data_IF_009745229058
#
_entry.id   IF_009745229058
#
_cell.length_a   1.000
_cell.length_b   1.000
_cell.length_c   1.000
_cell.angle_alpha   90.00
_cell.angle_beta   90.00
_cell.angle_gamma   90.00
#
_symmetry.space_group_name_H-M   'P 1'
#
loop_
_entity.id
_entity.type
_entity.pdbx_description
1 polymer ?
#
# COMPACT_ATOMS: atom_id res chain seq x y z
N UNK A 1 -16.78 46.36 14.61
CA UNK A 1 -16.09 45.34 15.11
C UNK A 1 -16.84 43.89 14.87
N UNK A 2 -16.31 43.31 13.96
CA UNK A 2 -16.55 41.83 13.23
C UNK A 2 -15.00 41.01 12.43
N UNK A 3 -14.64 40.90 13.39
CA UNK A 3 -13.34 40.01 12.66
C UNK A 3 -13.54 38.92 12.34
N UNK A 4 -14.09 38.26 11.17
CA UNK A 4 -14.23 37.21 10.63
C UNK A 4 -12.82 36.57 10.63
N UNK A 5 -12.70 35.21 11.42
CA UNK A 5 -11.27 34.46 11.63
C UNK A 5 -11.95 33.40 10.51
N UNK A 6 -11.20 33.33 9.14
CA UNK A 6 -11.45 32.18 8.39
C UNK A 6 -10.37 30.96 8.68
N UNK A 7 -10.62 30.21 9.31
CA UNK A 7 -9.48 28.93 9.64
C UNK A 7 -9.54 28.26 8.45
N UNK A 8 -8.18 28.45 7.86
CA UNK A 8 -7.20 27.42 6.82
C UNK A 8 -7.34 26.19 7.38
N UNK A 9 -8.28 25.16 7.39
CA UNK A 9 -7.80 23.71 7.46
C UNK A 9 -7.02 23.60 6.40
N UNK A 10 -5.78 23.38 7.18
CA UNK A 10 -4.18 22.98 6.58
C UNK A 10 -4.21 21.43 6.27
N UNK A 11 -4.54 20.83 5.29
CA UNK A 11 -4.41 19.53 5.24
C UNK A 11 -2.48 19.06 5.37
N UNK A 12 -2.21 18.71 6.76
CA UNK A 12 -1.71 18.72 6.59
C UNK A 12 -0.65 17.17 5.66
N UNK A 13 -0.37 17.75 4.78
CA UNK A 13 0.53 16.40 3.70
C UNK A 13 1.83 15.55 4.57
N UNK A 14 1.01 14.47 4.79
CA UNK A 14 1.79 13.03 5.46
C UNK A 14 3.65 13.67 4.58
N UNK A 15 4.31 13.98 5.84
CA UNK A 15 6.07 13.96 5.74
C UNK A 15 6.17 12.94 5.13
N UNK A 16 6.93 13.20 3.84
CA UNK A 16 7.79 12.47 3.03
C UNK A 16 8.43 11.47 3.77
N UNK A 17 8.66 9.97 4.53
CA UNK A 17 9.70 9.23 5.16
C UNK A 17 10.41 9.49 4.93
N UNK A 18 11.38 9.42 5.91
CA UNK A 18 12.78 9.39 5.31
C UNK A 18 13.65 7.96 5.81
N UNK A 19 14.08 7.99 4.46
CA UNK A 19 15.01 6.62 4.40
C UNK A 19 16.23 6.54 4.53
N UNK A 20 17.07 5.31 5.83
CA UNK A 20 18.35 5.42 5.53
C UNK A 20 18.47 3.73 4.71
N UNK A 21 19.92 4.44 3.95
CA UNK A 21 20.07 2.79 3.12
C UNK A 21 21.09 2.17 3.57
N UNK A 22 21.15 0.65 3.64
CA UNK A 22 22.34 0.28 4.02
C UNK A 22 22.84 -0.65 3.02
N UNK A 23 24.22 -0.26 2.69
CA UNK A 23 24.93 -0.88 1.04
C UNK A 23 26.28 -1.48 2.19
N UNK A 24 25.89 -2.74 1.88
CA UNK A 24 26.54 -4.03 2.69
C UNK A 24 27.63 -4.21 1.23
N UNK A 25 28.99 -4.00 1.49
CA UNK A 25 30.06 -4.44 0.69
C UNK A 25 30.60 -5.90 1.31
N UNK A 26 30.23 -6.61 0.32
CA UNK A 26 31.01 -8.31 0.72
C UNK A 26 32.41 -8.63 0.13
N UNK A 27 33.03 -7.80 -0.85
CA UNK A 27 34.12 -8.03 -1.49
C UNK A 27 35.10 -6.84 -1.42
N UNK A 28 36.28 -6.68 -1.46
CA UNK A 28 36.51 -5.45 -1.97
C UNK A 28 36.54 -5.26 -3.53
N UNK A 29 36.63 -5.96 -4.47
CA UNK A 29 36.07 -5.84 -6.01
C UNK A 29 34.53 -5.20 -5.71
N UNK A 30 33.92 -4.85 -5.09
CA UNK A 30 32.85 -4.51 -5.01
C UNK A 30 32.75 -2.90 -4.17
N UNK A 31 34.04 -2.56 -4.03
CA UNK A 31 33.90 -1.18 -3.47
C UNK A 31 34.37 -0.18 -4.70
N UNK A 32 33.88 -0.22 -5.71
CA UNK A 32 34.04 0.29 -6.85
C UNK A 32 33.32 2.12 -6.53
N UNK A 33 34.50 2.89 -7.07
CA UNK A 33 33.88 4.30 -7.44
C UNK A 33 32.90 4.08 -8.32
N UNK A 34 32.21 3.39 -9.52
CA UNK A 34 31.39 3.39 -10.12
C UNK A 34 30.20 2.99 -9.13
N UNK A 35 30.15 1.90 -8.66
CA UNK A 35 29.17 1.39 -7.54
C UNK A 35 28.51 2.84 -6.93
N UNK A 36 28.99 3.72 -6.59
CA UNK A 36 28.50 4.83 -5.86
C UNK A 36 28.38 6.35 -7.09
N UNK A 37 28.77 5.82 -7.87
CA UNK A 37 28.34 6.67 -9.03
C UNK A 37 26.65 6.26 -9.29
N UNK A 38 26.63 4.85 -9.35
CA UNK A 38 25.35 4.09 -9.80
C UNK A 38 24.52 4.53 -9.12
N UNK A 39 25.18 4.31 -7.52
CA UNK A 39 23.95 4.83 -6.91
C UNK A 39 23.57 6.66 -6.70
N UNK A 40 24.13 7.10 -6.54
CA UNK A 40 24.27 8.55 -7.20
C UNK A 40 23.10 8.87 -8.08
N UNK A 41 23.32 7.98 -9.69
CA UNK A 41 22.46 8.47 -10.76
C UNK A 41 20.84 7.66 -10.71
N UNK A 42 20.76 6.29 -10.16
CA UNK A 42 19.89 6.09 -9.27
C UNK A 42 18.63 6.68 -8.21
N UNK A 43 19.81 7.44 -7.06
CA UNK A 43 18.87 8.16 -6.19
C UNK A 43 18.86 9.49 -6.95
N UNK A 44 18.99 10.29 -7.77
CA UNK A 44 18.70 11.06 -8.73
C UNK A 44 17.25 11.01 -9.41
N UNK A 45 17.37 9.59 -10.07
CA UNK A 45 15.54 9.43 -10.34
C UNK A 45 14.60 9.35 -9.54
N UNK A 46 14.89 9.21 -8.15
CA UNK A 46 13.84 8.56 -7.22
C UNK A 46 13.64 9.81 -6.15
N UNK A 47 14.83 10.61 -6.61
CA UNK A 47 14.27 11.56 -5.27
C UNK A 47 13.46 12.84 -5.09
N UNK A 48 12.44 12.85 -6.34
CA UNK A 48 11.07 13.58 -6.10
C UNK A 48 10.18 12.84 -5.39
N UNK A 49 10.64 11.29 -5.38
CA UNK A 49 9.51 10.52 -4.62
C UNK A 49 10.11 9.75 -3.55
N UNK A 50 11.27 10.17 -3.30
CA UNK A 50 11.62 9.27 -1.85
C UNK A 50 12.67 10.16 -1.50
N UNK A 51 13.00 10.54 -0.25
CA UNK A 51 14.09 11.29 0.70
C UNK A 51 14.27 10.27 1.58
N UNK A 52 16.05 10.37 1.03
CA UNK A 52 17.00 9.60 1.80
C UNK A 52 17.71 10.78 2.33
N UNK A 53 18.08 10.48 3.97
CA UNK A 53 18.88 11.34 4.35
C UNK A 53 20.25 10.92 4.43
N UNK A 54 20.52 9.29 4.92
CA UNK A 54 21.45 8.43 5.17
C UNK A 54 21.58 7.72 4.48
N UNK A 55 22.83 7.51 3.98
CA UNK A 55 23.65 6.13 3.09
C UNK A 55 24.59 5.44 4.54
N UNK A 56 24.14 4.24 4.67
CA UNK A 56 25.45 3.67 5.55
C UNK A 56 26.00 2.85 5.09
N UNK A 57 27.14 2.68 4.87
CA UNK A 57 28.32 1.84 3.52
C UNK A 57 28.91 0.77 4.56
N UNK A 58 29.21 -0.49 4.73
CA UNK A 58 29.08 -1.26 5.85
C UNK A 58 29.94 -1.95 4.84
N UNK A 59 31.13 -2.33 5.37
CA UNK A 59 32.50 -3.39 4.86
C UNK A 59 32.65 -4.66 5.60
N UNK A 60 31.97 -6.00 5.23
CA UNK A 60 32.31 -6.99 5.66
C UNK A 60 33.61 -7.77 5.65
N UNK A 61 34.59 -7.54 5.03
CA UNK A 61 35.43 -7.73 5.13
C UNK A 61 36.54 -7.77 6.11
N UNK A 62 36.97 -8.53 7.26
CA UNK A 62 38.18 -8.40 7.74
C UNK A 62 39.69 -8.15 7.21
N UNK A 63 39.97 -7.03 7.59
CA UNK A 63 41.42 -5.88 6.61
C UNK A 63 42.27 -6.66 7.05
N UNK A 64 42.80 -7.63 5.63
CA UNK A 64 44.10 -7.38 5.08
C UNK A 64 44.41 -6.69 4.22
N UNK A 65 44.76 -4.82 5.16
CA UNK A 65 45.45 -4.17 4.79
C UNK A 65 44.98 -3.28 3.18
N UNK A 66 44.16 -3.30 2.74
CA UNK A 66 43.83 -2.52 1.60
C UNK A 66 43.43 -1.20 2.39
N UNK A 67 43.94 -0.37 2.08
CA UNK A 67 44.13 1.05 1.90
C UNK A 67 42.20 1.69 1.72
N UNK A 68 41.67 1.32 2.82
CA UNK A 68 40.23 2.47 2.05
C UNK A 68 40.53 3.91 2.00
N UNK A 69 41.19 3.91 0.48
CA UNK A 69 41.18 4.76 -0.02
C UNK A 69 40.42 6.27 1.01
N UNK A 70 41.00 7.56 1.10
CA UNK A 70 39.85 8.70 1.57
C UNK A 70 38.79 9.12 0.24
N UNK A 71 38.10 7.87 -0.55
CA UNK A 71 37.41 8.09 -1.46
C UNK A 71 35.89 8.52 -0.92
N UNK A 72 35.65 8.35 -0.07
CA UNK A 72 34.33 9.10 0.96
C UNK A 72 34.41 10.36 0.88
N UNK A 73 35.85 11.15 1.28
CA UNK A 73 35.73 12.78 0.84
C UNK A 73 35.52 13.26 0.17
N UNK A 74 35.48 12.21 -1.26
CA UNK A 74 35.54 13.10 -2.83
C UNK A 74 34.01 12.62 -3.07
N UNK A 75 33.18 12.17 -2.29
CA UNK A 75 31.98 11.53 -2.58
C UNK A 75 30.64 12.69 -2.19
N UNK A 76 30.99 13.37 -1.08
CA UNK A 76 30.09 14.33 -0.67
C UNK A 76 29.11 15.79 -1.94
N UNK A 77 29.94 15.19 -3.20
CA UNK A 77 29.35 16.08 -3.96
C UNK A 77 28.45 15.33 -5.11
N UNK A 78 28.70 14.31 -4.71
CA UNK A 78 27.49 13.13 -5.51
C UNK A 78 26.00 13.13 -4.76
N UNK A 79 26.17 13.44 -3.90
CA UNK A 79 24.85 13.28 -2.87
C UNK A 79 24.70 14.92 -2.14
N UNK A 80 23.98 15.75 -2.68
CA UNK A 80 23.96 17.09 -2.22
C UNK A 80 23.41 17.29 -1.00
N UNK A 81 22.53 16.44 -0.68
CA UNK A 81 21.27 16.22 0.66
C UNK A 81 21.11 14.99 1.35
N UNK A 82 22.36 13.78 1.25
CA UNK A 82 22.10 12.84 1.63
C UNK A 82 23.79 12.58 2.75
N UNK A 83 23.60 12.09 3.65
CA UNK A 83 24.68 12.09 4.70
C UNK A 83 25.48 10.41 4.27
N UNK A 84 26.77 10.36 3.74
CA UNK A 84 26.94 9.30 3.35
C UNK A 84 28.46 8.75 4.51
N UNK A 85 28.19 7.48 5.20
CA UNK A 85 29.37 7.31 6.42
C UNK A 85 29.61 5.77 6.29
N UNK A 86 30.73 5.61 6.33
CA UNK A 86 31.52 4.22 6.18
C UNK A 86 31.62 3.53 7.40
N UNK A 87 31.31 2.22 7.48
CA UNK A 87 31.21 1.77 8.90
C UNK A 87 31.88 0.31 9.07
N UNK A 88 32.85 -0.06 10.06
CA UNK A 88 33.56 -1.19 9.60
C UNK A 88 33.59 -2.05 10.65
N UNK A 89 32.24 -1.63 11.54
CA UNK A 89 31.83 -2.39 12.95
C UNK A 89 30.92 -2.66 12.74
N UNK A 90 30.00 -3.65 13.22
CA UNK A 90 28.60 -4.20 13.72
C UNK A 90 27.95 -3.08 14.84
N UNK A 91 29.04 -2.85 15.78
CA UNK A 91 28.91 -1.93 17.05
C UNK A 91 28.25 -0.61 16.55
N UNK A 92 29.38 0.16 15.99
CA UNK A 92 28.36 0.96 14.96
C UNK A 92 27.54 1.35 14.06
N UNK A 93 26.68 0.38 13.88
CA UNK A 93 25.55 0.08 12.90
C UNK A 93 24.18 0.48 14.11
N UNK A 94 24.77 -0.05 15.49
CA UNK A 94 23.54 0.15 16.12
C UNK A 94 22.88 1.54 16.86
N UNK A 95 24.23 2.46 16.46
CA UNK A 95 24.21 3.72 16.52
C UNK A 95 23.05 4.47 15.64
N UNK A 96 22.93 3.53 14.91
CA UNK A 96 21.97 4.51 13.63
C UNK A 96 20.68 3.61 13.65
N UNK A 97 20.96 2.17 13.63
CA UNK A 97 19.61 1.18 13.50
C UNK A 97 19.75 0.21 14.54
N UNK A 98 18.28 0.72 15.07
CA UNK A 98 18.44 -0.54 16.48
C UNK A 98 18.30 -1.74 15.79
N UNK A 99 19.14 -2.84 17.42
CA UNK A 99 19.91 -3.96 17.03
C UNK A 99 18.11 -4.71 16.49
N UNK A 100 16.63 -4.56 16.94
CA UNK A 100 15.96 -5.28 16.61
C UNK A 100 15.77 -5.17 15.04
N UNK A 101 15.82 -3.85 14.94
CA UNK A 101 15.95 -4.09 12.95
C UNK A 101 16.75 -4.41 12.50
N UNK A 102 17.91 -4.35 12.87
CA UNK A 102 18.88 -4.50 12.41
C UNK A 102 18.83 -6.32 11.78
N UNK A 103 19.25 -6.28 10.42
CA UNK A 103 19.19 -8.10 10.24
C UNK A 103 20.22 -8.83 11.00
N UNK A 104 20.18 -10.18 10.95
CA UNK A 104 20.81 -10.96 11.32
C UNK A 104 22.23 -11.11 11.16
N UNK A 105 22.56 -10.59 9.78
CA UNK A 105 24.05 -10.81 9.06
C UNK A 105 25.01 -9.67 9.73
N UNK A 106 24.40 -8.69 10.00
CA UNK A 106 25.14 -7.31 10.75
C UNK A 106 25.13 -7.21 12.08
N UNK A 107 24.64 -8.58 12.55
CA UNK A 107 24.81 -9.02 14.35
C UNK A 107 23.28 -8.36 15.15
N UNK A 108 22.48 -8.28 14.44
CA UNK A 108 21.22 -7.74 14.72
C UNK A 108 20.07 -9.26 15.05
N UNK A 109 18.85 -8.60 15.40
CA UNK A 109 17.92 -9.84 15.68
C UNK A 109 16.78 -10.33 14.77
N UNK A 110 17.05 -9.10 13.75
CA UNK A 110 15.63 -9.20 12.90
C UNK A 110 16.13 -10.54 11.73
N UNK A 111 15.30 -11.46 11.42
CA UNK A 111 15.49 -12.49 10.52
C UNK A 111 14.66 -12.04 9.68
N UNK A 112 15.10 -11.98 8.08
CA UNK A 112 14.24 -11.20 7.16
C UNK A 112 13.87 -12.66 6.17
N UNK A 113 12.57 -12.93 5.72
CA UNK A 113 12.61 -14.18 5.00
C UNK A 113 11.75 -13.34 3.73
N UNK A 114 13.45 -12.90 2.85
CA UNK A 114 13.29 -12.56 1.14
C UNK A 114 12.17 -13.19 0.23
N UNK A 115 11.64 -14.52 0.26
CA UNK A 115 10.68 -15.32 -0.58
C UNK A 115 9.22 -14.66 -0.31
N UNK A 116 9.00 -15.16 0.89
CA UNK A 116 7.50 -14.63 1.26
C UNK A 116 7.51 -13.03 1.55
N UNK A 117 8.56 -12.60 1.57
CA UNK A 117 8.39 -10.64 1.57
C UNK A 117 7.80 -10.52 -0.05
N UNK A 118 8.91 -11.00 -0.83
CA UNK A 118 8.28 -11.13 -2.68
C UNK A 118 6.55 -11.53 -2.84
N UNK A 119 5.81 -12.95 -1.82
CA UNK A 119 4.97 -12.98 -2.36
C UNK A 119 3.79 -12.77 -1.75
N UNK A 120 4.55 -12.03 -0.46
CA UNK A 120 3.45 -11.18 -0.16
C UNK A 120 3.05 -9.67 -1.05
N UNK A 121 4.49 -9.48 -0.99
CA UNK A 121 4.23 -7.90 -2.16
C UNK A 121 3.46 -8.32 -3.76
N UNK A 122 4.02 -9.21 -3.91
CA UNK A 122 3.15 -9.29 -5.18
C UNK A 122 1.46 -9.99 -5.68
N UNK A 123 1.27 -10.62 -4.42
CA UNK A 123 -0.30 -11.31 -4.17
C UNK A 123 -1.00 -9.69 -3.96
N UNK A 124 0.02 -8.99 -2.64
CA UNK A 124 -0.80 -7.52 -2.21
C UNK A 124 -1.04 -6.79 -3.49
N UNK A 125 0.01 -6.79 -4.63
CA UNK A 125 -0.08 -5.33 -5.70
C UNK A 125 -1.69 -6.36 -6.98
N UNK A 126 -1.77 -7.26 -6.84
CA UNK A 126 -2.57 -7.98 -7.77
C UNK A 126 -3.89 -7.76 -6.84
N UNK A 127 -4.10 -8.17 -5.88
CA UNK A 127 -5.33 -7.79 -5.56
C UNK A 127 -5.74 -5.99 -5.20
N UNK A 128 -4.50 -5.30 -4.88
CA UNK A 128 -4.95 -4.03 -4.89
C UNK A 128 -5.67 -3.44 -6.20
N UNK A 129 -4.59 -3.85 -7.48
CA UNK A 129 -4.91 -2.89 -8.58
C UNK A 129 -6.41 -3.81 -9.02
N UNK A 130 -6.76 -5.37 -8.83
CA UNK A 130 -8.25 -5.43 -9.18
C UNK A 130 -9.12 -4.59 -8.37
N UNK A 131 -8.78 -4.64 -6.89
CA UNK A 131 -9.82 -3.99 -6.54
C UNK A 131 -9.74 -2.49 -6.79
N UNK A 132 -8.90 -1.63 -7.14
CA UNK A 132 -8.93 -0.18 -7.77
C UNK A 132 -9.76 -0.16 -8.74
N UNK A 133 -9.11 -0.68 -10.00
CA UNK A 133 -10.05 -0.97 -10.89
C UNK A 133 -11.08 -0.96 -11.19
N UNK A 134 -11.49 -2.38 -10.39
CA UNK A 134 -13.18 -2.42 -10.32
C UNK A 134 -14.04 -1.72 -9.41
N UNK A 135 -13.36 -1.21 -8.56
CA UNK A 135 -14.08 -0.33 -7.68
C UNK A 135 -14.58 0.72 -8.58
N UNK A 136 -13.37 1.49 -9.24
CA UNK A 136 -13.43 2.46 -9.75
C UNK A 136 -14.60 2.60 -11.34
N UNK A 137 -14.92 1.16 -11.89
CA UNK A 137 -15.76 1.16 -12.35
C UNK A 137 -17.22 0.64 -12.04
N UNK A 138 -17.40 0.21 -10.50
CA UNK A 138 -18.87 0.32 -9.72
C UNK A 138 -18.91 1.92 -9.65
N UNK A 139 -18.12 2.76 -9.18
CA UNK A 139 -18.32 3.97 -8.50
C UNK A 139 -18.45 4.80 -9.60
N UNK A 140 -17.96 4.32 -11.00
CA UNK A 140 -18.21 5.27 -12.47
C UNK A 140 -19.98 5.37 -12.66
N UNK A 141 -20.43 3.68 -12.92
CA UNK A 141 -21.70 3.59 -12.47
C UNK A 141 -22.77 3.98 -11.86
N UNK A 142 -22.43 4.06 -10.43
CA UNK A 142 -23.46 4.62 -9.94
C UNK A 142 -23.51 6.02 -9.74
N UNK A 143 -22.29 6.88 -10.08
CA UNK A 143 -22.13 8.15 -10.57
C UNK A 143 -23.27 8.74 -11.99
N UNK A 144 -22.81 7.97 -12.61
CA UNK A 144 -23.66 8.04 -13.93
C UNK A 144 -25.33 7.75 -13.75
N UNK A 145 -25.68 6.92 -13.06
CA UNK A 145 -26.96 6.84 -12.14
C UNK A 145 -27.08 7.63 -11.47
N UNK A 146 -26.49 8.12 -10.51
CA UNK A 146 -26.94 9.26 -9.84
C UNK A 146 -27.10 10.58 -10.20
N UNK A 147 -26.81 10.85 -11.58
CA UNK A 147 -26.33 12.52 -12.01
C UNK A 147 -27.73 11.83 -13.45
N UNK A 148 -28.22 10.65 -13.80
CA UNK A 148 -29.36 10.43 -14.37
C UNK A 148 -31.00 10.78 -13.23
N UNK A 149 -30.37 10.66 -12.67
CA UNK A 149 -31.87 10.61 -10.89
C UNK A 149 -31.62 11.87 -10.85
N UNK A 150 -31.09 13.32 -10.85
CA UNK A 150 -31.01 14.38 -10.75
C UNK A 150 -31.77 15.05 -11.23
N UNK A 151 -32.03 14.49 -13.05
CA UNK A 151 -32.78 15.00 -13.82
C UNK A 151 -34.55 15.56 -13.76
N UNK A 152 -34.81 14.23 -12.56
CA UNK A 152 -36.07 14.64 -12.16
C UNK A 152 -36.49 13.06 -11.82
N UNK A 153 -37.80 12.69 -11.93
CA UNK A 153 -38.49 11.47 -11.61
C UNK A 153 -38.48 10.67 -13.04
N UNK A 154 -37.46 9.42 -12.84
CA UNK A 154 -36.79 8.82 -14.43
C UNK A 154 -38.20 7.80 -14.85
N UNK A 155 -38.22 8.31 -15.94
CA UNK A 155 -39.12 7.93 -17.14
C UNK A 155 -38.70 6.25 -16.91
N UNK A 156 -39.99 5.33 -17.92
CA UNK A 156 -39.53 3.71 -17.69
C UNK A 156 -38.69 3.38 -18.61
N UNK A 157 -38.11 4.07 -19.65
CA UNK A 157 -37.26 4.00 -21.02
C UNK A 157 -35.64 4.76 -19.79
N UNK A 158 -35.50 5.77 -18.92
CA UNK A 158 -34.51 6.06 -18.04
C UNK A 158 -34.09 4.71 -17.23
N UNK A 159 -35.17 4.10 -16.31
CA UNK A 159 -35.24 3.20 -15.69
C UNK A 159 -34.50 1.36 -16.58
N UNK A 160 -34.86 1.01 -17.71
CA UNK A 160 -34.47 0.17 -18.27
C UNK A 160 -33.28 0.34 -18.69
N UNK A 161 -32.84 1.32 -19.50
CA UNK A 161 -31.38 1.89 -19.65
C UNK A 161 -30.80 1.92 -18.09
N UNK A 162 -30.76 2.56 -17.07
CA UNK A 162 -30.01 2.32 -15.92
C UNK A 162 -30.45 0.89 -15.22
N UNK A 163 -31.47 0.10 -15.30
CA UNK A 163 -30.85 -1.50 -14.96
C UNK A 163 -29.94 -2.37 -15.78
N UNK A 164 -29.82 -2.08 -16.90
CA UNK A 164 -29.23 -2.41 -17.99
C UNK A 164 -27.59 -1.95 -17.67
N UNK A 165 -27.36 -0.51 -17.57
CA UNK A 165 -26.19 -0.56 -17.19
C UNK A 165 -25.64 -1.14 -15.50
N UNK A 166 -26.41 -1.61 -14.54
CA UNK A 166 -26.21 -1.94 -13.38
C UNK A 166 -26.12 -3.71 -13.39
N UNK A 167 -26.93 -3.82 -14.52
CA UNK A 167 -26.59 -5.36 -14.75
C UNK A 167 -25.47 -5.70 -15.46
N UNK A 168 -24.74 -5.12 -16.49
CA UNK A 168 -23.56 -5.21 -16.97
C UNK A 168 -22.57 -5.12 -16.37
N UNK A 169 -22.45 -3.71 -15.38
CA UNK A 169 -21.31 -3.57 -14.40
C UNK A 169 -21.19 -4.84 -13.46
N UNK A 170 -22.55 -5.54 -13.20
CA UNK A 170 -22.68 -6.45 -11.99
C UNK A 170 -22.03 -7.82 -12.67
N UNK A 171 -21.93 -7.84 -14.26
CA UNK A 171 -21.99 -9.13 -14.79
C UNK A 171 -20.43 -9.24 -15.65
N UNK A 172 -19.54 -7.77 -14.79
CA UNK A 172 -17.58 -7.70 -15.09
C UNK A 172 -17.28 -9.13 -14.52
N UNK A 173 -16.52 -9.80 -15.69
CA UNK A 173 -15.89 -11.16 -14.85
C UNK A 173 -14.61 -11.05 -13.55
N UNK A 174 -14.22 -9.11 -14.40
CA UNK A 174 -13.16 -9.13 -13.16
C UNK A 174 -13.82 -9.11 -11.51
N UNK A 175 -14.98 -8.12 -11.71
CA UNK A 175 -15.65 -8.26 -10.19
C UNK A 175 -15.85 -9.53 -9.90
N UNK A 176 -16.53 -10.59 -10.48
CA UNK A 176 -16.81 -12.00 -10.28
C UNK A 176 -15.90 -12.75 -10.11
N UNK A 177 -14.49 -12.71 -10.45
CA UNK A 177 -13.49 -13.23 -10.16
C UNK A 177 -12.89 -12.78 -8.67
N UNK A 178 -13.14 -11.13 -8.22
CA UNK A 178 -12.61 -10.70 -7.30
C UNK A 178 -13.21 -11.05 -5.89
N UNK A 179 -14.77 -11.77 -6.51
CA UNK A 179 -15.42 -11.59 -5.07
C UNK A 179 -15.75 -13.41 -5.25
N UNK A 180 -15.34 -14.33 -6.05
CA UNK A 180 -14.80 -15.39 -5.99
C UNK A 180 -13.76 -15.71 -5.44
N UNK A 181 -12.91 -15.11 -5.96
CA UNK A 181 -11.51 -15.72 -5.39
C UNK A 181 -10.35 -14.73 -4.63
N UNK A 182 -11.14 -13.54 -4.27
CA UNK A 182 -10.56 -12.73 -3.20
C UNK A 182 -11.12 -13.41 -1.84
N UNK A 183 -11.61 -13.65 -1.31
CA UNK A 183 -11.64 -14.17 -0.20
C UNK A 183 -10.33 -15.00 0.44
N UNK A 184 -9.78 -16.30 -0.56
CA UNK A 184 -9.01 -16.78 -0.64
C UNK A 184 -7.60 -16.15 -0.11
N UNK A 185 -7.43 -15.57 -1.52
CA UNK A 185 -6.14 -14.47 -1.83
C UNK A 185 -6.15 -13.31 -0.62
N UNK A 186 -7.05 -13.24 0.01
CA UNK A 186 -6.91 -12.25 1.35
C UNK A 186 -6.23 -12.88 2.22
N UNK A 187 -6.75 -14.50 1.98
CA UNK A 187 -7.07 -15.32 3.72
C UNK A 187 -5.38 -15.27 3.28
N UNK A 188 -4.80 -15.77 2.13
CA UNK A 188 -2.86 -16.11 1.62
C UNK A 188 -2.17 -15.15 2.39
N UNK A 189 -2.90 -13.77 2.15
CA UNK A 189 -2.24 -12.73 2.73
C UNK A 189 -2.19 -12.66 4.16
N UNK A 190 -3.03 -12.70 4.67
CA UNK A 190 -3.03 -12.58 5.85
C UNK A 190 -2.16 -14.20 6.48
N UNK A 191 -1.80 -15.59 6.04
CA UNK A 191 -0.60 -16.00 6.31
C UNK A 191 0.63 -15.58 5.88
N UNK A 192 0.39 -15.17 5.42
CA UNK A 192 2.11 -14.94 4.87
C UNK A 192 2.50 -13.13 5.67
N UNK A 193 1.35 -12.39 5.89
CA UNK A 193 1.83 -11.43 6.79
C UNK A 193 2.76 -12.29 8.14
N UNK A 194 1.68 -13.58 8.86
CA UNK A 194 1.90 -13.63 9.91
C UNK A 194 3.09 -14.53 9.84
N UNK A 195 3.12 -15.36 8.72
CA UNK A 195 5.16 -15.96 8.71
C UNK A 195 5.86 -15.47 8.20
N UNK A 196 5.76 -13.32 8.19
CA UNK A 196 7.13 -12.70 8.32
C UNK A 196 6.95 -12.23 9.34
N UNK A 197 5.64 -11.64 10.40
CA UNK A 197 6.45 -11.38 11.32
C UNK A 197 6.23 -12.51 12.87
N UNK A 198 5.82 -13.65 12.57
CA UNK A 198 6.35 -14.76 13.58
C UNK A 198 7.45 -14.91 13.28
N UNK A 199 8.56 -14.64 12.51
CA UNK A 199 10.30 -14.57 12.51
C UNK A 199 10.83 -14.22 13.47
N UNK A 200 10.39 -12.67 13.86
CA UNK A 200 10.73 -12.18 14.42
C UNK A 200 10.77 -12.64 16.14
N UNK A 201 9.68 -13.67 16.55
CA UNK A 201 9.61 -13.80 18.69
C UNK A 201 10.18 -14.55 18.71
N UNK A 202 11.80 -15.45 17.95
CA UNK A 202 11.48 -16.78 17.87
C UNK A 202 12.80 -17.19 18.73
N UNK A 203 13.50 -16.10 19.08
CA UNK A 203 15.28 -15.67 19.71
C UNK A 203 14.93 -14.65 20.87
N UNK A 204 14.59 -14.48 21.87
CA UNK A 204 14.54 -14.01 23.27
C UNK A 204 14.16 -15.32 24.42
N UNK A 205 14.77 -16.60 24.28
CA UNK A 205 14.94 -17.46 25.50
C UNK A 205 16.26 -17.72 25.51
N UNK A 206 16.90 -16.76 25.51
CA UNK A 206 18.13 -16.77 26.90
C UNK A 206 18.86 -15.20 26.88
N UNK A 207 18.81 -14.24 27.69
CA UNK A 207 20.37 -13.25 28.27
C UNK A 207 19.16 -12.00 29.19
N UNK A 208 19.66 -12.57 30.11
CA UNK A 208 19.11 -11.88 31.49
C UNK A 208 20.22 -10.52 31.23
N UNK A 209 19.80 -9.25 30.79
CA UNK A 209 20.75 -7.85 31.43
C UNK A 209 19.72 -6.65 31.25
N UNK A 210 19.53 -6.10 32.30
CA UNK A 210 18.76 -4.93 33.00
C UNK A 210 19.10 -3.29 32.03
N UNK A 211 18.50 -3.23 31.29
CA UNK A 211 18.89 -1.58 31.00
C UNK A 211 17.50 -1.11 30.13
N UNK A 212 17.07 0.05 30.95
CA UNK A 212 16.01 0.74 30.38
C UNK A 212 16.70 1.62 28.92
N UNK A 213 16.08 1.13 28.04
CA UNK A 213 15.99 1.95 26.96
C UNK A 213 14.39 2.44 26.20
N UNK A 214 14.35 3.80 26.02
CA UNK A 214 13.11 4.02 25.60
C UNK A 214 13.13 4.32 23.75
N UNK A 215 13.17 3.31 23.14
CA UNK A 215 12.76 3.71 21.51
C UNK A 215 12.22 2.73 20.80
N UNK A 216 11.11 2.85 20.96
CA UNK A 216 9.48 1.74 20.39
C UNK A 216 9.98 2.37 18.77
N UNK A 217 10.41 3.11 18.35
CA UNK A 217 9.85 3.80 17.31
C UNK A 217 10.13 3.45 15.72
N UNK A 218 11.47 2.67 15.66
CA UNK A 218 11.74 2.24 14.70
C UNK A 218 11.41 0.77 14.13
N UNK A 219 11.01 0.16 14.68
CA UNK A 219 11.04 -0.88 14.45
C UNK A 219 9.31 -1.53 14.00
N UNK A 220 8.30 0.19 14.81
CA UNK A 220 7.10 0.30 13.82
C UNK A 220 7.02 0.11 12.12
N UNK A 221 7.73 0.86 11.53
CA UNK A 221 7.89 1.74 10.14
C UNK A 221 7.82 0.62 9.46
N UNK A 222 8.19 -0.53 9.37
CA UNK A 222 8.19 -1.69 8.57
C UNK A 222 7.67 -3.00 9.09
N UNK A 223 7.30 -3.08 9.80
CA UNK A 223 5.99 -4.00 10.32
C UNK A 223 4.72 -3.22 10.02
N UNK A 224 4.50 -2.15 10.46
CA UNK A 224 3.40 -1.04 10.18
C UNK A 224 3.26 -1.06 8.58
N UNK A 225 4.40 -0.71 7.81
CA UNK A 225 4.51 -0.90 5.92
C UNK A 225 3.73 -1.92 6.10
N UNK A 226 3.98 -3.36 5.68
CA UNK A 226 3.30 -4.85 5.37
C UNK A 226 2.27 -4.99 6.17
N UNK A 227 1.60 -4.39 7.43
CA UNK A 227 0.79 -4.22 8.59
C UNK A 227 -0.23 -3.38 7.23
N UNK A 228 0.14 -2.23 7.26
CA UNK A 228 -0.70 -1.36 6.77
C UNK A 228 -1.16 -1.77 5.76
N UNK A 229 -0.20 -2.29 4.64
CA UNK A 229 -0.86 -2.42 3.22
C UNK A 229 -1.43 -3.70 3.27
N UNK A 230 -2.02 -4.77 4.71
CA UNK A 230 -2.38 -5.51 4.25
C UNK A 230 -3.82 -4.81 4.78
N UNK A 231 -4.18 -4.54 5.84
CA UNK A 231 -5.36 -3.16 6.21
C UNK A 231 -5.98 -2.86 5.07
N UNK A 232 -5.17 -1.70 4.38
CA UNK A 232 -5.33 -0.62 3.24
C UNK A 232 -6.23 -2.03 2.38
N UNK A 233 -5.67 -3.14 2.14
CA UNK A 233 -5.92 -4.40 1.05
C UNK A 233 -6.92 -4.64 1.35
N UNK A 234 -7.24 -5.26 2.94
CA UNK A 234 -8.72 -5.66 3.22
C UNK A 234 -9.65 -4.55 3.25
N UNK A 235 -9.55 -3.53 4.03
CA UNK A 235 -10.63 -2.40 3.94
C UNK A 235 -11.12 -2.26 2.31
N UNK A 236 -9.93 -2.33 1.22
CA UNK A 236 -10.61 -1.77 -0.11
C UNK A 236 -11.40 -3.33 -0.83
N UNK A 237 -11.03 -4.30 0.05
CA UNK A 237 -11.67 -5.56 -1.00
C UNK A 237 -13.20 -5.35 -0.21
N UNK A 238 -12.97 -5.21 0.99
CA UNK A 238 -14.07 -5.19 1.27
C UNK A 238 -15.38 -3.97 1.48
N UNK A 239 -14.73 -2.87 0.85
CA UNK A 239 -15.48 -1.62 0.24
C UNK A 239 -16.20 -2.55 -1.14
N UNK A 240 -15.37 -2.35 -2.28
CA UNK A 240 -15.71 -3.24 -3.61
C UNK A 240 -16.79 -4.19 -3.17
N UNK A 241 -16.76 -5.37 -2.42
CA UNK A 241 -17.77 -6.26 -1.88
C UNK A 241 -18.83 -5.58 -1.75
N UNK A 242 -18.63 -4.73 -0.82
CA UNK A 242 -19.80 -3.81 -0.39
C UNK A 242 -21.09 -3.27 -1.11
N UNK A 243 -19.73 -2.44 -2.23
CA UNK A 243 -20.43 -1.40 -3.26
C UNK A 243 -20.63 -2.72 -4.19
N UNK A 244 -20.43 -3.38 -4.66
CA UNK A 244 -21.25 -4.46 -5.21
C UNK A 244 -22.43 -5.14 -4.79
N UNK A 245 -22.73 -4.96 -3.46
CA UNK A 245 -23.99 -5.41 -2.72
C UNK A 245 -24.79 -4.37 -3.35
N UNK A 246 -24.73 -3.26 -2.67
CA UNK A 246 -25.67 -2.23 -2.87
C UNK A 246 -25.91 -1.95 -4.59
N UNK A 247 -24.85 -2.20 -5.34
CA UNK A 247 -25.18 -2.00 -6.89
C UNK A 247 -26.12 -3.13 -7.02
N UNK A 248 -26.05 -4.56 -6.51
CA UNK A 248 -27.22 -5.78 -6.64
C UNK A 248 -28.97 -5.33 -6.01
N UNK A 249 -28.68 -4.74 -5.31
CA UNK A 249 -30.32 -4.10 -4.64
C UNK A 249 -30.77 -2.91 -5.50
N UNK A 250 -29.95 -1.68 -5.51
CA UNK A 250 -30.05 -0.79 -6.56
C UNK A 250 -31.11 -1.52 -7.92
N UNK A 251 -30.18 -2.66 -8.51
CA UNK A 251 -30.55 -3.10 -9.57
C UNK A 251 -32.04 -3.76 -9.79
N UNK A 252 -32.03 -4.62 -8.09
CA UNK A 252 -33.29 -5.34 -8.08
C UNK A 252 -34.84 -3.83 -8.02
N UNK A 253 -33.97 -2.88 -7.17
CA UNK A 253 -35.12 -2.25 -6.66
C UNK A 253 -34.97 -1.45 -8.06
N UNK A 254 -34.85 -0.71 -9.29
CA UNK A 254 -35.22 -0.75 -10.66
C UNK A 254 -36.02 -1.73 -11.40
N UNK A 255 -35.45 -2.73 -10.98
CA UNK A 255 -36.41 -4.15 -11.76
C UNK A 255 -37.95 -3.98 -11.28
N UNK A 256 -37.66 -3.90 -10.09
CA UNK A 256 -39.39 -3.76 -9.16
C UNK A 256 -40.15 -2.93 -9.64
N UNK A 257 -39.28 -1.70 -9.97
CA UNK A 257 -40.37 -0.02 -10.36
C UNK A 257 -40.65 -0.17 -11.83
N UNK A 258 -39.79 -1.12 -12.32
CA UNK A 258 -40.48 -1.55 -13.92
C UNK A 258 -41.87 -2.44 -13.82
N UNK A 259 -41.58 -3.56 -13.06
CA UNK A 259 -42.92 -4.19 -12.82
C UNK A 259 -43.59 -3.44 -12.47
N UNK A 260 -44.09 -2.71 -11.22
CA UNK A 260 -45.12 -1.30 -11.27
C UNK A 260 -45.88 -0.83 -12.20
N UNK A 261 -45.03 -0.21 -12.85
CA UNK A 261 -45.19 0.68 -13.96
C UNK A 261 -45.96 0.00 -14.90
N UNK A 262 -45.45 -1.41 -15.24
CA UNK A 262 -46.12 -1.81 -16.07
C UNK A 262 -47.85 -2.59 -15.80
N UNK A 263 -47.71 -3.03 -14.72
CA UNK A 263 -48.96 -2.94 -13.52
C UNK A 263 -50.10 -1.96 -13.47
N UNK A 264 -49.63 -0.37 -13.27
CA UNK A 264 -50.08 0.37 -13.32
C UNK A 264 -50.75 0.75 -14.42
N UNK A 265 -50.06 0.69 -15.74
CA UNK A 265 -50.24 0.58 -16.74
C UNK A 265 -51.56 -0.29 -17.53
N UNK A 266 -51.45 -1.47 -16.98
CA UNK A 266 -52.45 -2.70 -17.16
C UNK A 266 -54.18 -2.42 -16.88
N UNK A 267 -53.76 -1.73 -15.64
CA UNK A 267 -54.80 -1.57 -14.38
C UNK A 267 -55.38 0.17 -15.17
N UNK A 268 -54.49 0.94 -15.59
CA UNK A 268 -55.06 2.20 -16.32
C UNK A 268 -55.59 2.16 -17.76
N UNK A 269 -55.23 0.80 -18.46
CA UNK A 269 -55.72 0.48 -19.55
C UNK A 269 -57.43 -0.50 -19.20
N UNK A 270 -57.27 -1.21 -18.17
CA UNK A 270 -58.48 -1.57 -17.40
C UNK A 270 -59.87 -0.89 -17.26
N UNK A 271 -59.68 0.47 -16.54
CA UNK A 271 -60.32 1.43 -16.75
C UNK A 271 -60.64 2.27 -17.52
N UNK A 272 -60.12 2.14 -18.32
CA UNK A 272 -60.39 3.20 -20.12
C UNK A 272 -61.20 2.20 -20.51
N UNK A 273 -61.12 0.82 -21.00
CA UNK A 273 -61.94 0.09 -21.61
C UNK A 273 -63.40 -0.09 -20.38
N UNK A 274 -63.36 0.55 -19.66
CA UNK A 274 -65.06 -0.20 -18.70
C UNK A 274 -65.12 1.68 -18.70
N UNK A 275 -64.88 2.50 -18.88
CA UNK A 275 -65.01 4.03 -18.59
C UNK A 275 -65.91 4.18 -20.30
#
# INVERSE_FOLDING_TARGET
SSSSSTTKCTVLQPSKPEFTILVNIRKPEDDTPSLLNLLSNSLKLISNNMRVDDILIYHTFEETSVVISNSCNQNNNLFPNVTVREITTPQALLTYIALKNLPQEFGGTWIHNQEKWIEFMRLAEVIQNQCLATGQRLVTTMSDIRLSDLQGLPTRRQLYAQHRALSRTLMDSDLHNLRKNGPNSVARLHELYKSITSTTSMTTATTTCSSTCNDATAMSTAENDVSSRLNTIVILFNEVDQAAKRLEQLTEQRRERLRELTRQRNLEDEINEVS
#
